data_IF_700721173320
#
_entry.id   IF_700721173320
#
_cell.length_a   1.000
_cell.length_b   1.000
_cell.length_c   1.000
_cell.angle_alpha   90.00
_cell.angle_beta   90.00
_cell.angle_gamma   90.00
#
_symmetry.space_group_name_H-M   'P 1'
#
loop_
_entity.id
_entity.type
_entity.pdbx_description
1 polymer ?
#
# COMPACT_ATOMS: atom_id res chain seq x y z
N UNK A 1 -14.91 8.91 -14.04
CA UNK A 1 -14.79 9.51 -12.67
C UNK A 1 -13.97 10.11 -12.08
N UNK A 2 -14.11 11.25 -11.36
CA UNK A 2 -13.23 12.16 -10.97
C UNK A 2 -13.19 12.18 -9.59
N UNK A 3 -12.05 12.06 -9.06
CA UNK A 3 -11.78 12.07 -7.33
C UNK A 3 -11.15 13.08 -7.18
N UNK A 4 -11.64 14.08 -6.46
CA UNK A 4 -11.61 15.15 -5.88
C UNK A 4 -10.16 15.15 -5.42
N UNK A 5 -9.10 16.54 -4.88
CA UNK A 5 -8.06 16.72 -3.91
C UNK A 5 -8.33 16.29 -2.35
N UNK A 6 -7.83 16.22 -2.13
CA UNK A 6 -7.81 15.73 -0.05
C UNK A 6 -6.94 16.99 0.36
N UNK A 7 -7.43 17.23 1.21
CA UNK A 7 -6.75 18.41 2.45
C UNK A 7 -5.27 17.10 2.96
N UNK A 8 -4.05 18.54 2.84
CA UNK A 8 -3.34 18.07 3.20
C UNK A 8 -2.93 17.89 4.70
N UNK A 9 -3.52 16.72 5.23
CA UNK A 9 -3.15 16.24 6.76
C UNK A 9 -2.60 16.33 7.54
N UNK A 10 -1.22 16.06 6.68
CA UNK A 10 0.20 16.20 7.53
C UNK A 10 0.82 17.12 7.71
N UNK A 11 1.18 17.62 8.57
CA UNK A 11 2.18 18.85 9.34
C UNK A 11 3.57 19.05 8.05
N UNK A 12 4.18 19.95 7.54
CA UNK A 12 4.78 20.10 6.52
C UNK A 12 4.78 19.13 4.63
N UNK A 13 3.23 19.20 4.74
CA UNK A 13 3.00 17.88 3.51
C UNK A 13 2.84 19.36 2.30
N UNK A 14 2.79 20.27 2.37
CA UNK A 14 2.98 21.42 1.29
C UNK A 14 4.59 21.74 0.89
N UNK A 15 4.97 21.83 1.88
CA UNK A 15 6.64 21.99 2.05
C UNK A 15 6.93 20.82 1.40
N UNK A 16 7.19 19.70 2.01
CA UNK A 16 7.56 18.00 1.37
C UNK A 16 7.25 18.46 -0.63
N UNK A 17 5.98 18.16 -0.56
CA UNK A 17 5.38 18.35 -1.70
C UNK A 17 5.96 19.70 -3.14
N UNK A 18 6.13 20.58 -2.20
CA UNK A 18 7.65 21.74 -2.80
C UNK A 18 8.17 21.04 -2.85
N UNK A 19 9.21 20.51 -2.53
CA UNK A 19 10.58 19.92 -2.28
C UNK A 19 10.50 18.69 -3.84
N UNK A 20 9.66 17.76 -3.43
CA UNK A 20 9.45 17.00 -4.64
C UNK A 20 9.44 17.66 -6.22
N UNK A 21 8.41 18.70 -6.62
CA UNK A 21 8.21 18.83 -7.21
C UNK A 21 9.40 20.34 -7.89
N UNK A 22 10.40 20.55 -6.98
CA UNK A 22 11.60 20.95 -7.17
C UNK A 22 12.84 20.21 -8.00
N UNK A 23 12.79 18.80 -7.13
CA UNK A 23 13.24 18.00 -7.73
C UNK A 23 12.94 17.14 -8.88
N UNK A 24 11.66 17.17 -9.23
CA UNK A 24 10.73 16.98 -10.43
C UNK A 24 9.67 17.63 -11.40
N UNK A 25 10.45 19.02 -11.70
CA UNK A 25 9.61 19.94 -12.59
C UNK A 25 8.77 19.06 -13.79
N UNK A 26 9.06 18.17 -14.22
CA UNK A 26 8.10 17.34 -15.24
C UNK A 26 7.40 16.17 -14.53
N UNK A 27 7.06 16.94 -13.24
CA UNK A 27 6.18 15.50 -12.10
C UNK A 27 4.75 16.03 -13.05
N UNK A 28 3.98 15.12 -12.82
CA UNK A 28 2.01 15.33 -13.73
C UNK A 28 1.32 15.68 -12.35
N UNK A 29 0.76 16.78 -12.34
CA UNK A 29 -0.58 17.33 -11.78
C UNK A 29 -1.92 16.95 -11.97
N UNK A 30 -2.54 16.43 -10.96
CA UNK A 30 -4.27 16.35 -11.63
C UNK A 30 -4.70 16.69 -10.99
N UNK A 31 -6.01 17.78 -10.50
CA UNK A 31 -6.52 18.49 -10.17
C UNK A 31 -6.30 19.43 -9.55
N UNK A 32 -6.80 20.79 -9.14
CA UNK A 32 -6.45 21.79 -8.66
C UNK A 32 -6.19 22.48 -6.92
N UNK A 33 -5.02 22.59 -6.38
CA UNK A 33 -4.82 22.97 -5.07
C UNK A 33 -5.73 24.02 -4.31
N UNK A 34 -6.60 24.36 -3.59
CA UNK A 34 -7.18 24.70 -3.76
C UNK A 34 -7.78 24.57 -1.66
N UNK A 35 -7.26 26.16 -0.90
CA UNK A 35 -7.68 25.83 0.52
C UNK A 35 -7.08 24.70 1.53
N UNK A 36 -5.74 24.75 1.08
CA UNK A 36 -4.74 23.60 1.80
C UNK A 36 -4.58 21.98 1.53
N UNK A 37 -5.56 21.90 0.22
CA UNK A 37 -5.40 20.78 -0.65
C UNK A 37 -4.12 20.46 -1.60
N UNK A 38 -3.58 19.69 -1.68
CA UNK A 38 -2.52 19.35 -2.57
C UNK A 38 -3.53 18.10 -3.81
N UNK A 39 -2.96 18.76 -5.59
CA UNK A 39 -3.02 18.23 -6.27
C UNK A 39 -2.49 16.80 -6.43
N UNK A 40 -3.01 15.70 -6.89
CA UNK A 40 -2.38 14.21 -7.27
C UNK A 40 -1.50 14.45 -8.31
N UNK A 41 -0.16 14.40 -7.88
CA UNK A 41 1.21 14.08 -8.30
C UNK A 41 1.05 12.90 -8.66
N UNK A 42 1.97 12.77 -9.61
CA UNK A 42 2.70 11.44 -10.24
C UNK A 42 3.76 12.17 -10.77
N UNK A 43 5.17 11.42 -10.29
CA UNK A 43 6.51 11.26 -11.01
C UNK A 43 6.53 10.10 -11.68
N UNK A 44 7.03 9.96 -12.91
CA UNK A 44 7.22 9.38 -13.57
C UNK A 44 8.82 8.43 -14.20
N UNK A 45 8.56 7.80 -14.40
CA UNK A 45 9.41 7.19 -15.54
C UNK A 45 11.08 7.22 -14.64
N UNK A 46 11.35 7.36 -13.65
CA UNK A 46 12.48 7.26 -12.65
C UNK A 46 13.38 6.64 -13.03
N UNK A 47 14.79 6.91 -13.13
CA UNK A 47 15.83 5.57 -13.44
C UNK A 47 15.94 5.07 -11.97
N UNK A 48 15.83 3.64 -11.45
CA UNK A 48 16.13 2.50 -10.87
C UNK A 48 17.74 2.76 -9.90
N UNK A 49 18.53 3.17 -11.19
CA UNK A 49 19.50 3.56 -10.56
C UNK A 49 19.87 4.90 -10.00
N UNK A 50 19.13 5.73 -9.93
CA UNK A 50 19.47 7.15 -9.58
C UNK A 50 19.93 6.76 -7.73
N UNK A 51 20.88 7.21 -7.74
CA UNK A 51 21.52 7.31 -6.40
C UNK A 51 20.74 8.94 -5.35
N UNK A 52 20.13 8.59 -4.55
CA UNK A 52 19.84 10.20 -3.90
C UNK A 52 18.67 10.27 -4.44
N UNK A 53 18.00 9.86 -5.24
CA UNK A 53 16.37 9.52 -5.60
C UNK A 53 15.59 9.78 -4.70
N UNK A 54 15.16 11.28 -4.23
CA UNK A 54 14.23 11.84 -3.21
C UNK A 54 13.00 10.77 -3.53
N UNK A 55 12.40 9.89 -4.68
CA UNK A 55 11.07 9.54 -4.21
C UNK A 55 11.22 8.01 -3.84
N UNK A 56 12.61 7.87 -3.64
CA UNK A 56 13.72 6.60 -3.33
C UNK A 56 13.89 6.67 -1.56
N UNK A 57 14.17 7.97 -0.92
CA UNK A 57 14.87 7.94 0.41
C UNK A 57 14.36 8.89 0.89
N UNK A 58 13.03 9.52 0.61
CA UNK A 58 12.18 10.29 1.57
C UNK A 58 10.88 9.81 1.12
N UNK A 59 10.17 9.88 2.53
CA UNK A 59 8.76 9.70 2.57
C UNK A 59 7.98 11.01 1.77
N UNK A 60 7.02 10.89 1.21
CA UNK A 60 6.17 12.09 0.86
C UNK A 60 5.42 12.64 1.63
N UNK A 61 3.97 11.89 2.48
CA UNK A 61 3.31 12.00 3.53
C UNK A 61 2.19 13.30 2.72
N UNK A 62 2.43 12.91 1.49
CA UNK A 62 1.46 14.21 0.97
C UNK A 62 0.26 13.21 -0.19
N UNK A 63 -0.29 13.62 -1.26
CA UNK A 63 -1.02 13.14 -2.58
C UNK A 63 0.19 12.97 -3.94
N UNK A 64 1.16 12.28 -3.40
CA UNK A 64 2.32 11.98 -4.47
C UNK A 64 2.34 10.11 -4.71
N UNK A 65 2.74 10.17 -6.07
CA UNK A 65 2.33 8.89 -6.59
C UNK A 65 4.33 9.07 -7.27
N UNK A 66 5.10 8.06 -7.09
CA UNK A 66 6.33 7.87 -7.74
C UNK A 66 6.21 6.36 -8.89
N UNK A 67 6.63 6.19 -10.03
CA UNK A 67 7.25 5.40 -10.68
C UNK A 67 8.62 5.08 -11.28
N UNK A 68 9.13 3.66 -11.25
CA UNK A 68 9.93 3.67 -11.71
C UNK A 68 9.99 2.22 -12.52
N UNK A 69 10.14 2.31 -14.22
CA UNK A 69 10.39 0.74 -14.89
C UNK A 69 11.56 -0.32 -14.42
N UNK A 70 11.40 -1.40 -14.35
CA UNK A 70 12.48 -2.46 -14.47
C UNK A 70 12.39 -3.42 -15.72
N UNK A 71 13.66 -3.14 -16.35
CA UNK A 71 13.93 -3.55 -17.21
C UNK A 71 14.49 -5.19 -17.13
N UNK A 72 13.79 -6.16 -17.44
CA UNK A 72 13.94 -7.51 -17.44
C UNK A 72 13.69 -8.46 -18.53
N UNK A 73 13.90 -10.07 -18.80
CA UNK A 73 13.82 -10.64 -19.71
C UNK A 73 12.93 -11.61 -19.63
N UNK A 74 12.55 -11.59 -18.20
CA UNK A 74 11.81 -12.65 -18.02
C UNK A 74 10.98 -11.96 -16.77
N UNK A 75 9.28 -12.87 -16.52
CA UNK A 75 8.57 -12.61 -15.45
C UNK A 75 9.22 -12.71 -14.09
N UNK A 76 10.09 -13.88 -14.08
CA UNK A 76 10.98 -14.31 -12.83
C UNK A 76 11.93 -13.05 -12.26
N UNK A 77 12.92 -13.16 -13.64
CA UNK A 77 13.95 -12.24 -13.45
C UNK A 77 13.60 -10.70 -12.95
N UNK A 78 12.33 -10.14 -13.49
CA UNK A 78 11.50 -9.27 -13.02
C UNK A 78 11.14 -9.16 -11.48
N UNK A 79 10.57 -10.03 -10.92
CA UNK A 79 10.63 -10.57 -9.64
C UNK A 79 11.74 -10.36 -8.52
N UNK A 80 12.73 -10.98 -9.14
CA UNK A 80 14.21 -10.81 -8.91
C UNK A 80 14.85 -9.50 -8.39
N UNK A 81 14.66 -8.23 -9.82
CA UNK A 81 15.52 -7.22 -9.67
C UNK A 81 14.45 -6.25 -8.76
N UNK A 82 12.88 -6.53 -8.34
CA UNK A 82 11.92 -5.95 -7.91
C UNK A 82 12.26 -6.12 -6.60
N UNK A 83 12.40 -7.56 -5.82
CA UNK A 83 12.81 -7.79 -4.69
C UNK A 83 14.21 -6.92 -4.22
N UNK A 84 15.35 -6.90 -4.58
CA UNK A 84 16.28 -5.95 -4.74
C UNK A 84 16.41 -4.89 -4.84
N UNK A 85 15.57 -4.50 -5.86
CA UNK A 85 15.43 -2.47 -5.43
C UNK A 85 14.77 -1.84 -4.27
N UNK A 86 13.54 -3.05 -4.03
CA UNK A 86 12.60 -2.17 -2.56
C UNK A 86 13.61 -2.71 -1.55
N UNK A 87 14.26 -4.05 -1.26
CA UNK A 87 15.11 -4.23 -0.14
C UNK A 87 16.17 -3.59 0.13
N UNK A 88 16.71 -2.86 -1.12
CA UNK A 88 18.39 -2.04 -0.75
C UNK A 88 18.80 -1.04 -1.25
N UNK A 89 17.48 -0.50 -1.84
CA UNK A 89 17.41 1.47 -2.44
C UNK A 89 15.80 1.72 -1.64
N UNK A 90 15.02 1.11 -1.73
CA UNK A 90 13.79 1.88 -1.12
C UNK A 90 14.12 2.40 0.28
N UNK A 91 14.03 3.88 1.14
CA UNK A 91 13.77 4.03 2.62
C UNK A 91 12.51 3.16 3.05
N UNK A 92 12.32 2.32 4.17
CA UNK A 92 11.19 2.16 4.84
C UNK A 92 10.62 1.02 3.83
N UNK A 93 10.22 0.10 5.09
CA UNK A 93 9.92 -1.50 5.04
C UNK A 93 8.35 -1.38 5.72
N UNK A 94 7.66 -0.67 6.17
CA UNK A 94 6.41 -0.91 6.59
C UNK A 94 5.50 -2.13 5.86
N UNK A 95 5.64 -1.38 4.93
CA UNK A 95 4.43 -2.14 3.75
C UNK A 95 4.81 -2.15 2.31
N UNK A 96 3.94 -3.63 1.71
CA UNK A 96 4.58 -3.47 0.28
C UNK A 96 3.12 -3.96 -0.78
N UNK A 97 2.64 -3.52 -1.75
CA UNK A 97 1.71 -4.26 -2.24
C UNK A 97 2.44 -4.87 -3.88
N UNK A 98 1.68 -5.99 -3.53
CA UNK A 98 2.23 -7.00 -4.65
C UNK A 98 0.67 -6.89 -5.88
N UNK A 99 0.74 -6.32 -7.25
CA UNK A 99 -0.27 -6.80 -8.08
C UNK A 99 0.36 -7.51 -9.26
N UNK A 100 -0.96 -8.28 -9.16
CA UNK A 100 -0.05 -9.79 -10.34
C UNK A 100 -1.55 -10.59 -10.65
N UNK A 101 -1.48 -10.67 -11.86
CA UNK A 101 -2.82 -11.37 -12.57
C UNK A 101 -2.33 -12.64 -12.15
N UNK A 102 -3.94 -13.77 -11.98
CA UNK A 102 -3.58 -15.36 -11.44
C UNK A 102 -3.34 -16.12 -12.96
N UNK A 103 -3.46 -15.68 -13.82
CA UNK A 103 -2.82 -15.90 -15.25
C UNK A 103 -1.59 -16.14 -15.53
N UNK A 104 -1.23 -14.92 -14.95
CA UNK A 104 0.57 -15.37 -14.89
C UNK A 104 1.25 -16.00 -13.68
N UNK A 105 0.73 -16.41 -12.68
CA UNK A 105 0.67 -17.52 -11.96
C UNK A 105 -0.05 -19.08 -12.34
N UNK A 106 -0.01 -19.32 -13.61
CA UNK A 106 -0.12 -20.29 -14.20
C UNK A 106 0.46 -21.22 -14.75
N UNK A 107 1.62 -20.44 -14.29
CA UNK A 107 3.26 -21.09 -14.90
C UNK A 107 4.07 -21.57 -13.77
N UNK A 108 4.13 -22.65 -13.18
CA UNK A 108 4.57 -23.33 -12.47
C UNK A 108 5.99 -22.67 -11.68
N UNK A 109 6.89 -22.66 -12.65
CA UNK A 109 8.16 -21.96 -12.33
C UNK A 109 8.01 -20.26 -11.88
N UNK A 110 6.78 -19.26 -12.23
CA UNK A 110 6.44 -17.74 -12.09
C UNK A 110 5.73 -18.23 -10.86
N UNK A 111 4.84 -19.32 -10.50
CA UNK A 111 4.44 -19.52 -9.38
C UNK A 111 5.29 -19.56 -8.06
N UNK A 112 6.08 -20.78 -7.96
CA UNK A 112 7.47 -20.51 -7.61
C UNK A 112 8.40 -19.46 -7.05
N UNK A 113 8.54 -18.51 -8.37
CA UNK A 113 9.79 -17.40 -8.23
C UNK A 113 8.42 -16.57 -7.40
N UNK A 114 7.68 -16.27 -7.50
CA UNK A 114 6.14 -15.26 -6.81
C UNK A 114 6.27 -15.58 -5.57
N UNK A 115 6.13 -16.55 -4.89
CA UNK A 115 6.15 -17.21 -3.26
C UNK A 115 7.88 -17.09 -2.82
N UNK A 116 9.06 -16.84 -3.52
CA UNK A 116 10.29 -16.66 -2.83
C UNK A 116 10.41 -15.14 -3.17
N UNK A 117 9.62 -14.31 -3.84
CA UNK A 117 10.00 -12.96 -4.05
C UNK A 117 9.10 -12.42 -2.46
N UNK A 118 7.69 -13.07 -2.33
CA UNK A 118 6.61 -12.58 -0.98
C UNK A 118 7.68 -13.03 0.29
N UNK A 119 8.75 -14.00 0.31
CA UNK A 119 9.39 -14.76 1.27
C UNK A 119 10.72 -13.72 1.47
N UNK A 120 11.12 -13.12 0.17
CA UNK A 120 12.44 -12.23 0.10
C UNK A 120 12.29 -10.88 0.40
N UNK A 121 11.31 -10.10 0.57
CA UNK A 121 10.61 -8.88 0.41
C UNK A 121 11.05 -8.67 1.55
N UNK A 122 10.96 -7.88 2.23
CA UNK A 122 11.68 -7.59 3.75
C UNK A 122 10.96 -6.04 4.03
N UNK A 123 9.44 -6.27 4.04
CA UNK A 123 8.73 -5.82 4.16
C UNK A 123 7.48 -6.33 5.34
N UNK A 124 7.17 -5.39 6.59
CA UNK A 124 6.26 -6.12 7.95
C UNK A 124 5.22 -6.55 7.58
N UNK A 125 4.27 -5.85 6.38
CA UNK A 125 2.87 -6.47 5.66
C UNK A 125 3.50 -6.52 4.35
N UNK A 126 3.10 -7.51 3.73
CA UNK A 126 2.86 -7.75 1.99
C UNK A 126 1.67 -7.75 1.62
N UNK A 127 0.78 -7.29 1.41
CA UNK A 127 -0.66 -7.88 0.17
C UNK A 127 -0.62 -7.90 -0.96
N UNK A 128 -1.12 -8.87 -1.81
CA UNK A 128 -1.33 -9.26 -2.39
C UNK A 128 -2.54 -9.55 -3.49
N UNK A 129 -2.39 -8.25 -4.45
CA UNK A 129 -3.54 -7.62 -5.03
C UNK A 129 -4.79 -7.19 -4.12
N UNK A 130 -4.06 -6.47 -3.01
CA UNK A 130 -4.95 -5.75 -2.07
C UNK A 130 -3.89 -4.31 -1.53
N UNK A 131 -4.68 -3.45 -1.08
CA UNK A 131 -4.01 -2.22 -0.13
C UNK A 131 -3.00 -2.40 0.84
N UNK A 132 -1.85 -2.23 0.80
CA UNK A 132 -1.77 -3.42 1.76
C UNK A 132 -1.78 -2.59 3.25
N UNK A 133 -1.93 -1.30 3.60
CA UNK A 133 -2.35 -0.94 4.92
C UNK A 133 -3.93 -1.91 5.35
N UNK A 134 -3.96 -2.97 4.72
CA UNK A 134 -5.43 -3.41 5.59
C UNK A 134 -5.15 -4.09 6.40
N UNK A 135 -3.66 -5.01 6.39
CA UNK A 135 -3.11 -5.22 7.73
C UNK A 135 -3.15 -4.68 8.25
N UNK A 136 -3.48 -3.21 8.76
CA UNK A 136 -3.19 -2.38 10.20
C UNK A 136 -4.77 -2.80 10.22
N UNK A 137 -5.46 -2.76 9.45
CA UNK A 137 -7.39 -2.49 9.56
C UNK A 137 -7.53 -3.71 9.91
N UNK A 138 -6.91 -4.84 10.07
CA UNK A 138 -7.49 -5.77 10.40
C UNK A 138 -7.25 -6.19 12.33
N UNK A 139 -6.67 -5.73 12.32
CA UNK A 139 -6.31 -5.52 13.90
C UNK A 139 -5.79 -6.49 14.76
N UNK A 140 -5.67 -7.91 14.23
CA UNK A 140 -5.18 -9.05 14.43
C UNK A 140 -3.85 -9.25 14.32
N UNK A 141 -3.15 -9.01 12.71
CA UNK A 141 -2.04 -10.11 12.69
C UNK A 141 -1.04 -8.66 12.71
N UNK A 142 -0.19 -8.63 13.39
CA UNK A 142 1.26 -7.86 13.60
C UNK A 142 1.35 -6.88 12.30
N UNK A 143 1.02 -5.33 12.84
CA UNK A 143 1.51 -3.94 11.66
C UNK A 143 3.43 -3.37 12.40
N UNK A 144 4.11 -3.15 11.55
CA UNK A 144 5.38 -2.57 12.02
C UNK A 144 6.26 -2.60 10.54
N UNK A 145 7.55 -2.53 10.99
CA UNK A 145 8.47 -2.65 10.22
C UNK A 145 9.15 -4.14 10.03
N UNK A 146 9.67 -4.70 8.82
CA UNK A 146 10.57 -5.50 9.35
C UNK A 146 11.21 -5.71 9.80
N UNK A 147 11.35 -6.93 10.53
CA UNK A 147 12.64 -6.86 12.00
C UNK A 147 14.16 -6.72 11.34
N UNK A 148 14.81 -5.93 11.62
CA UNK A 148 16.38 -5.61 11.31
C UNK A 148 17.04 -3.94 11.48
N UNK A 149 16.19 -3.02 11.20
CA UNK A 149 16.44 -1.60 11.67
C UNK A 149 17.52 -0.97 12.81
N UNK A 150 18.30 -0.32 12.53
CA UNK A 150 19.01 0.36 13.78
C UNK A 150 18.85 1.52 14.23
N UNK A 151 18.83 1.98 15.58
CA UNK A 151 18.31 2.71 16.45
C UNK A 151 18.57 4.04 15.79
N UNK A 152 19.79 4.52 15.33
CA UNK A 152 19.86 5.97 14.52
C UNK A 152 19.83 5.89 12.77
N UNK A 153 18.73 4.82 12.43
CA UNK A 153 18.48 4.68 11.01
C UNK A 153 17.15 3.70 11.21
N UNK A 154 16.30 4.33 12.20
CA UNK A 154 14.64 3.20 12.31
C UNK A 154 13.89 3.16 10.92
N UNK A 155 13.93 3.85 10.16
CA UNK A 155 13.07 4.07 8.91
C UNK A 155 11.31 3.65 9.33
N UNK A 156 11.09 2.75 9.73
CA UNK A 156 9.38 2.41 9.79
C UNK A 156 9.47 1.56 10.80
N UNK A 157 10.68 2.23 11.62
CA UNK A 157 10.34 1.42 13.24
C UNK A 157 11.34 0.11 13.94
N UNK A 158 10.84 -0.41 14.93
CA UNK A 158 11.49 -1.78 15.55
C UNK A 158 10.57 -2.30 15.86
N UNK A 159 9.26 -1.99 16.27
CA UNK A 159 7.98 -2.32 17.37
C UNK A 159 7.06 -2.95 16.23
N UNK A 160 6.24 -3.52 16.87
CA UNK A 160 4.95 -3.62 15.84
C UNK A 160 3.80 -3.30 17.04
N UNK A 161 2.75 -2.84 16.25
CA UNK A 161 1.22 -3.20 16.30
C UNK A 161 0.41 -4.12 16.31
N UNK A 162 -0.53 -4.57 17.25
CA UNK A 162 -1.64 -5.34 17.15
C UNK A 162 -1.00 -7.02 17.25
N UNK A 163 -1.03 -7.95 17.05
CA UNK A 163 -0.08 -9.27 16.91
C UNK A 163 -1.22 -9.96 18.23
N UNK A 164 -2.42 -9.57 18.28
CA UNK A 164 -3.08 -10.32 18.81
C UNK A 164 -2.73 -11.86 19.43
N UNK A 165 -1.72 -12.37 18.54
CA UNK A 165 -1.81 -14.02 18.85
C UNK A 165 -0.56 -14.36 19.50
N UNK A 166 0.22 -13.12 19.83
CA UNK A 166 1.69 -12.76 20.58
C UNK A 166 3.10 -13.37 19.80
N UNK A 167 2.83 -14.05 19.01
CA UNK A 167 3.82 -14.64 18.31
C UNK A 167 4.98 -13.88 18.41
N UNK A 168 6.14 -14.02 18.28
CA UNK A 168 7.47 -13.89 19.33
C UNK A 168 8.31 -12.93 18.28
N UNK A 169 8.58 -13.69 17.44
CA UNK A 169 9.50 -13.47 16.27
C UNK A 169 8.94 -13.74 14.38
N UNK A 170 8.04 -12.22 14.51
CA UNK A 170 7.28 -12.04 13.29
C UNK A 170 8.29 -11.52 12.37
N UNK A 171 8.82 -11.97 10.95
CA UNK A 171 8.82 -11.19 10.09
C UNK A 171 7.98 -10.14 9.20
N UNK A 172 6.94 -10.98 8.71
CA UNK A 172 5.97 -10.41 8.62
C UNK A 172 4.97 -10.92 8.56
N UNK A 173 3.52 -10.08 8.17
CA UNK A 173 2.01 -10.54 7.81
C UNK A 173 1.93 -10.23 6.27
N UNK A 174 1.40 -11.36 5.99
CA UNK A 174 1.03 -11.72 4.26
C UNK A 174 -0.39 -11.79 4.14
N UNK A 175 -1.04 -11.23 3.47
CA UNK A 175 -2.57 -10.70 2.92
C UNK A 175 -2.58 -11.21 1.53
N UNK A 176 -3.22 -12.08 1.44
CA UNK A 176 -3.76 -12.44 0.07
C UNK A 176 -5.35 -11.96 -0.49
N UNK A 177 -5.48 -11.76 -1.79
CA UNK A 177 -6.80 -11.74 -2.44
C UNK A 177 -7.25 -11.72 -3.69
N UNK A 178 -8.39 -12.16 -4.21
CA UNK A 178 -8.44 -12.05 -5.51
C UNK A 178 -7.97 -10.91 -6.32
N UNK A 179 -7.45 -11.07 -7.70
CA UNK A 179 -7.00 -9.82 -8.66
C UNK A 179 -8.37 -8.50 -8.80
N UNK A 180 -9.21 -9.29 -8.78
CA UNK A 180 -10.51 -8.60 -9.11
C UNK A 180 -11.46 -9.04 -7.61
N UNK A 181 -11.65 -7.92 -6.51
CA UNK A 181 -12.35 -7.93 -5.50
C UNK A 181 -14.14 -7.59 -5.94
N UNK A 182 -14.93 -8.59 -5.53
CA UNK A 182 -16.41 -7.93 -5.44
C UNK A 182 -16.72 -8.67 -4.05
N UNK A 183 -17.76 -8.20 -3.76
CA UNK A 183 -18.32 -6.31 -3.76
C UNK A 183 -17.23 -6.12 -3.89
N UNK A 184 -17.28 -4.54 -4.29
CA UNK A 184 -16.34 -3.75 -4.44
C UNK A 184 -15.84 -2.92 -3.24
N UNK A 185 -14.95 -2.83 -2.61
CA UNK A 185 -14.19 -2.83 -1.67
C UNK A 185 -14.69 -1.31 -0.87
N UNK A 186 -15.04 -1.11 0.54
CA UNK A 186 -15.45 0.14 0.87
C UNK A 186 -14.57 1.23 1.11
N UNK A 187 -13.22 0.94 0.81
CA UNK A 187 -12.28 2.06 0.75
C UNK A 187 -11.81 2.49 -0.38
N UNK A 188 -12.63 2.31 -1.53
CA UNK A 188 -12.74 2.95 -2.53
C UNK A 188 -13.53 4.03 -2.84
N UNK A 189 -12.94 5.54 -3.00
CA UNK A 189 -13.68 6.83 -3.12
C UNK A 189 -14.84 6.33 -4.12
N UNK A 190 -15.00 5.91 -4.38
CA UNK A 190 -16.09 5.67 -6.09
C UNK A 190 -17.70 4.99 -4.70
N UNK A 191 -17.23 4.29 -3.75
CA UNK A 191 -17.65 3.35 -2.96
C UNK A 191 -18.99 4.03 -2.91
N UNK A 192 -20.23 4.12 -2.87
CA UNK A 192 -21.54 4.63 -2.82
C UNK A 192 -22.17 4.59 -1.59
N UNK A 193 -21.79 3.77 -1.08
CA UNK A 193 -22.86 3.33 0.32
C UNK A 193 -21.82 2.68 1.68
N UNK A 194 -20.74 3.62 1.27
CA UNK A 194 -19.47 3.63 2.61
C UNK A 194 -20.24 3.95 3.77
N UNK A 195 -20.49 4.92 3.90
CA UNK A 195 -21.47 5.55 5.36
C UNK A 195 -22.42 4.62 5.92
N UNK A 196 -23.12 3.92 4.82
CA UNK A 196 -24.52 3.20 5.17
C UNK A 196 -23.60 1.58 6.01
N UNK A 197 -22.68 1.30 4.98
CA UNK A 197 -21.99 0.20 5.39
C UNK A 197 -21.24 0.49 6.66
N UNK A 198 -20.64 1.80 6.80
CA UNK A 198 -20.31 2.14 8.41
C UNK A 198 -20.93 1.82 9.36
N UNK A 199 -21.88 2.61 9.17
CA UNK A 199 -23.08 2.86 10.31
C UNK A 199 -23.37 0.97 10.58
N UNK A 200 -24.09 0.44 9.81
CA UNK A 200 -24.78 -1.28 9.84
C UNK A 200 -23.57 -1.93 10.33
N UNK A 201 -22.33 -2.14 10.43
CA UNK A 201 -20.74 -2.28 10.94
C UNK A 201 -20.66 -2.33 11.95
N UNK A 202 -21.01 -1.00 12.91
CA UNK A 202 -20.81 0.20 14.26
C UNK A 202 -22.11 -1.13 14.60
N UNK A 203 -22.95 -1.27 14.17
CA UNK A 203 -24.24 -1.80 15.11
C UNK A 203 -24.23 -3.30 14.92
N UNK A 204 -23.34 -3.81 14.42
CA UNK A 204 -22.95 -5.22 14.12
C UNK A 204 -21.95 -5.53 15.21
N UNK A 205 -20.71 -4.93 15.19
CA UNK A 205 -20.05 -4.71 16.14
C UNK A 205 -20.05 -4.25 17.68
N UNK A 206 -20.64 -3.79 17.86
CA UNK A 206 -21.64 -3.24 19.02
C UNK A 206 -22.48 -4.13 19.64
N UNK A 207 -23.51 -5.08 18.94
CA UNK A 207 -24.15 -6.27 19.04
C UNK A 207 -24.25 -7.55 18.00
N UNK A 208 -23.53 -8.30 18.13
CA UNK A 208 -23.42 -9.15 17.12
C UNK A 208 -24.86 -10.27 16.77
N UNK A 209 -25.28 -9.72 15.64
CA UNK A 209 -26.42 -10.88 15.35
C UNK A 209 -26.44 -10.68 13.85
N UNK A 210 -26.59 -12.28 13.73
CA UNK A 210 -26.66 -13.01 11.73
C UNK A 210 -27.78 -12.10 11.02
N UNK A 211 -28.78 -11.72 12.33
CA UNK A 211 -30.11 -10.70 11.76
C UNK A 211 -29.45 -9.41 10.67
N UNK A 212 -28.52 -9.28 11.68
CA UNK A 212 -27.92 -7.80 10.69
C UNK A 212 -27.27 -7.69 9.19
N UNK A 213 -26.65 -9.17 8.87
CA UNK A 213 -25.58 -9.78 8.13
C UNK A 213 -26.39 -9.24 6.54
N UNK A 214 -27.52 -9.44 6.27
CA UNK A 214 -28.06 -9.46 5.07
C UNK A 214 -28.29 -7.62 4.66
N UNK A 215 -28.45 -7.05 5.55
CA UNK A 215 -28.73 -5.29 5.00
C UNK A 215 -27.20 -5.29 4.93
N UNK A 216 -25.94 -5.61 5.68
CA UNK A 216 -25.14 -4.81 5.05
C UNK A 216 -24.48 -5.40 3.64
N UNK A 217 -24.84 -7.33 3.47
CA UNK A 217 -24.30 -7.23 2.26
C UNK A 217 -25.13 -6.68 1.05
N UNK A 218 -26.50 -6.67 1.08
CA UNK A 218 -27.31 -5.65 0.68
C UNK A 218 -26.64 -4.09 0.56
N UNK A 219 -26.03 -3.35 1.30
CA UNK A 219 -25.10 -2.44 1.06
C UNK A 219 -23.97 -2.33 0.01
N UNK A 220 -23.44 -3.67 0.79
CA UNK A 220 -21.81 -4.06 -0.11
C UNK A 220 -22.09 -3.85 -1.96
N UNK A 221 -22.84 -4.39 -1.94
CA UNK A 221 -23.65 -4.90 -3.38
C UNK A 221 -23.85 -3.64 -4.11
N UNK A 222 -24.74 -2.68 -3.87
CA UNK A 222 -24.85 -1.08 -4.36
C UNK A 222 -23.48 -0.38 -4.64
N UNK A 223 -22.32 -0.61 -4.07
CA UNK A 223 -21.34 0.18 -3.51
C UNK A 223 -20.53 0.74 -5.23
#
# INVERSE_FOLDING_TARGET
>A
QRVPPRAAYYPGAGERHAAFLEAHPEAQLYGSANGGELPWTLIADLDPKADEEICFTTEAFCSLFAETGLAAESVVEFFERAVELCNERLWGTLNATILVHPRTLEDPEVAAAFERMIAELRYGTVAINLWAAIGYGLVIPPWGAYPGHDLYDIQSGTGVVHNTLMFSKVEKTVVRAPFRLFPKPIWFPSHKTTLEIGRRLTDFEAEPSMLKVPSIVWAALRG
#
